data_IF_662091533365
#
_entry.id   IF_662091533365
#
_cell.length_a   1.000
_cell.length_b   1.000
_cell.length_c   1.000
_cell.angle_alpha   90.00
_cell.angle_beta   90.00
_cell.angle_gamma   90.00
#
_symmetry.space_group_name_H-M   'P 1'
#
loop_
_entity.id
_entity.type
_entity.pdbx_description
1 polymer ?
#
# COMPACT_ATOMS: atom_id res chain seq x y z
N UNK A 1 27.40 -25.07 35.99
CA UNK A 1 26.17 -24.54 36.05
C UNK A 1 25.66 -23.52 35.20
N UNK A 2 26.31 -22.30 35.09
CA UNK A 2 26.04 -21.38 34.77
C UNK A 2 26.21 -20.96 33.07
N UNK A 3 27.07 -21.66 32.99
CA UNK A 3 27.44 -21.94 31.15
C UNK A 3 26.76 -22.53 30.10
N UNK A 4 25.74 -23.45 30.53
CA UNK A 4 24.63 -24.22 30.08
C UNK A 4 23.38 -23.39 29.64
N UNK A 5 23.14 -23.05 31.30
CA UNK A 5 21.94 -21.86 30.94
C UNK A 5 22.35 -20.80 29.81
N UNK A 6 23.20 -19.87 29.33
CA UNK A 6 23.57 -18.94 28.92
C UNK A 6 23.45 -19.46 27.73
N UNK A 7 24.01 -20.92 27.12
CA UNK A 7 23.94 -21.08 25.61
C UNK A 7 22.40 -21.31 25.63
N UNK A 8 22.05 -21.91 26.29
CA UNK A 8 20.04 -22.09 26.15
C UNK A 8 19.67 -20.72 25.90
N UNK A 9 19.45 -19.69 26.39
CA UNK A 9 18.95 -18.36 26.75
C UNK A 9 19.77 -18.01 24.99
N UNK A 10 20.68 -17.61 24.89
CA UNK A 10 21.29 -17.29 23.52
C UNK A 10 20.42 -18.29 22.18
N UNK A 11 20.47 -19.73 22.46
CA UNK A 11 19.88 -20.45 21.57
C UNK A 11 18.30 -20.17 21.11
N UNK A 12 17.67 -20.21 22.29
CA UNK A 12 16.03 -19.31 22.53
C UNK A 12 16.09 -17.89 21.75
N UNK A 13 17.16 -16.86 22.33
CA UNK A 13 16.88 -15.72 21.36
C UNK A 13 16.98 -15.68 19.69
N UNK A 14 18.41 -16.66 19.06
CA UNK A 14 18.85 -17.14 18.02
C UNK A 14 17.45 -17.37 17.27
N UNK A 15 16.22 -17.71 17.95
CA UNK A 15 15.23 -19.10 17.25
C UNK A 15 14.42 -17.54 17.27
N UNK A 16 14.31 -17.32 18.07
CA UNK A 16 12.63 -16.09 17.74
C UNK A 16 13.52 -14.71 16.71
N UNK A 17 14.54 -14.88 16.53
CA UNK A 17 15.03 -13.57 15.89
C UNK A 17 15.27 -13.84 14.33
N UNK A 18 15.06 -15.14 14.13
CA UNK A 18 15.36 -15.93 12.40
C UNK A 18 13.96 -16.23 11.87
N UNK A 19 12.88 -15.82 12.00
CA UNK A 19 11.98 -16.20 11.26
C UNK A 19 10.98 -15.17 10.40
N UNK A 20 11.59 -13.86 9.89
CA UNK A 20 10.75 -12.96 9.36
C UNK A 20 10.85 -13.44 7.85
N UNK A 21 9.30 -13.98 7.65
CA UNK A 21 9.13 -15.14 6.15
C UNK A 21 8.31 -14.28 5.05
N UNK A 22 9.24 -13.58 4.48
CA UNK A 22 8.85 -13.25 3.13
C UNK A 22 8.07 -14.19 2.28
N UNK A 23 7.23 -13.60 1.89
CA UNK A 23 6.57 -14.11 0.66
C UNK A 23 5.95 -13.30 0.30
N UNK A 24 5.87 -13.74 -1.20
CA UNK A 24 5.28 -12.80 -2.35
C UNK A 24 4.14 -13.16 -2.49
N UNK A 25 2.97 -12.34 -2.64
CA UNK A 25 1.65 -12.47 -2.51
C UNK A 25 0.68 -12.14 -3.89
N UNK A 26 0.18 -13.25 -4.51
CA UNK A 26 -0.67 -12.90 -5.93
C UNK A 26 -1.19 -12.08 -5.53
N UNK A 27 -1.57 -11.02 -6.96
CA UNK A 27 -2.40 -10.02 -6.58
C UNK A 27 -2.66 -9.55 -7.84
N UNK A 28 -3.56 -9.02 -8.28
CA UNK A 28 -3.70 -8.35 -9.84
C UNK A 28 -3.88 -7.06 -10.06
N UNK A 29 -3.13 -6.17 -10.79
CA UNK A 29 -2.98 -4.49 -10.95
C UNK A 29 -4.20 -4.03 -11.00
N UNK A 30 -4.98 -3.21 -10.37
CA UNK A 30 -6.44 -2.50 -10.82
C UNK A 30 -6.15 -1.13 -11.04
N UNK A 31 -5.10 -0.25 -10.37
CA UNK A 31 -4.79 1.12 -11.05
C UNK A 31 -3.17 1.12 -10.76
N UNK A 32 -3.21 1.75 -12.09
CA UNK A 32 -1.33 2.15 -11.78
C UNK A 32 -1.34 4.14 -12.41
N UNK A 33 -1.27 5.52 -11.39
CA UNK A 33 -1.30 6.18 -12.18
C UNK A 33 -0.84 7.68 -11.29
N UNK A 34 -1.38 9.06 -12.15
CA UNK A 34 -1.28 10.13 -10.93
C UNK A 34 -2.60 10.24 -11.04
N UNK A 35 -3.24 10.71 -9.69
CA UNK A 35 -4.44 11.18 -9.31
C UNK A 35 -4.08 12.70 -9.01
N UNK A 36 -4.81 13.41 -9.83
CA UNK A 36 -5.05 14.60 -9.76
C UNK A 36 -5.84 15.55 -8.15
N UNK A 37 -5.15 16.12 -7.01
CA UNK A 37 -5.52 16.18 -6.31
C UNK A 37 -5.82 18.23 -5.95
N UNK A 38 -6.45 18.76 -6.22
CA UNK A 38 -6.45 20.44 -5.70
C UNK A 38 -5.32 20.60 -4.48
N UNK A 39 -4.96 21.52 -4.41
CA UNK A 39 -4.10 22.16 -3.32
C UNK A 39 -4.88 22.96 -1.79
N UNK A 40 -4.94 22.02 -1.24
CA UNK A 40 -5.73 21.69 0.65
C UNK A 40 -6.19 21.07 0.06
N UNK A 41 -6.32 19.85 -0.44
CA UNK A 41 -7.04 18.64 -0.36
C UNK A 41 -6.42 17.86 1.17
N UNK A 42 -7.33 16.70 1.80
CA UNK A 42 -6.96 16.34 3.29
C UNK A 42 -5.85 15.52 2.47
N UNK A 43 -4.92 15.77 3.57
CA UNK A 43 -3.45 14.60 3.83
C UNK A 43 -4.02 13.09 3.60
N UNK A 44 -3.13 12.21 3.10
CA UNK A 44 -3.59 10.93 2.93
C UNK A 44 -3.32 10.72 4.23
N UNK A 45 -3.98 9.62 5.06
CA UNK A 45 -3.91 8.71 6.18
C UNK A 45 -2.57 8.37 6.66
N UNK A 46 -1.90 7.89 6.01
CA UNK A 46 -0.48 7.08 5.74
C UNK A 46 0.70 6.71 4.55
N UNK A 47 2.06 7.34 4.70
CA UNK A 47 2.90 7.08 2.98
C UNK A 47 2.65 5.29 3.32
N UNK A 48 2.23 4.47 4.08
CA UNK A 48 2.46 3.14 3.84
C UNK A 48 1.48 2.58 3.10
N UNK A 49 1.52 1.38 3.28
CA UNK A 49 0.17 0.41 2.00
C UNK A 49 -0.77 0.36 3.10
N UNK A 50 -1.75 0.96 2.25
CA UNK A 50 -3.32 1.14 2.88
C UNK A 50 -3.56 -0.03 2.45
N UNK A 51 -4.56 -1.21 3.29
CA UNK A 51 -5.66 -1.93 2.94
C UNK A 51 -6.44 -2.20 3.35
N UNK A 52 -8.03 -2.35 2.56
CA UNK A 52 -9.28 -1.81 2.95
C UNK A 52 -9.70 -3.13 2.61
N UNK A 53 -10.39 -3.97 3.69
CA UNK A 53 -10.67 -4.95 3.93
C UNK A 53 -12.71 -5.05 3.42
N UNK A 54 -13.28 -4.02 3.48
CA UNK A 54 -14.48 -4.09 2.85
C UNK A 54 -15.01 -3.07 2.25
N UNK A 55 -15.97 -2.64 1.51
CA UNK A 55 -16.29 -1.88 0.66
C UNK A 55 -16.93 -0.21 1.33
N UNK A 56 -16.99 -0.61 2.64
CA UNK A 56 -17.33 0.70 4.05
C UNK A 56 -16.09 1.33 3.69
N UNK A 57 -14.79 0.97 3.93
CA UNK A 57 -13.38 1.46 4.32
C UNK A 57 -13.19 2.49 2.84
N UNK A 58 -13.19 1.26 1.81
CA UNK A 58 -12.81 1.45 0.28
C UNK A 58 -13.88 2.72 0.07
N UNK A 59 -15.18 2.96 0.13
CA UNK A 59 -15.71 4.03 -0.03
C UNK A 59 -15.46 5.15 0.77
N UNK A 60 -15.18 5.65 2.09
CA UNK A 60 -14.74 6.13 2.64
C UNK A 60 -13.49 6.72 2.19
N UNK A 61 -12.23 5.70 2.16
CA UNK A 61 -10.93 6.36 1.80
C UNK A 61 -11.28 7.07 0.15
N UNK A 62 -12.12 6.44 -0.15
CA UNK A 62 -12.26 6.90 -2.30
C UNK A 62 -12.87 8.10 -2.00
N UNK A 63 -13.76 8.27 -1.39
CA UNK A 63 -14.81 10.04 -0.94
C UNK A 63 -14.06 11.09 -0.42
N UNK A 64 -12.90 10.68 0.64
CA UNK A 64 -12.11 11.53 1.00
C UNK A 64 -10.99 11.79 0.65
N UNK A 65 -10.34 11.21 0.05
CA UNK A 65 -9.07 11.12 -0.39
C UNK A 65 -8.97 11.17 -1.84
N UNK A 66 -10.03 10.64 -2.91
CA UNK A 66 -9.32 10.03 -4.18
C UNK A 66 -10.86 9.98 -5.07
N UNK A 67 -11.77 11.02 -4.87
CA UNK A 67 -13.41 11.22 -5.43
C UNK A 67 -13.19 11.05 -6.85
N UNK A 68 -12.34 11.22 -7.30
CA UNK A 68 -12.66 10.81 -9.31
C UNK A 68 -12.37 9.31 -9.41
N UNK A 69 -11.76 8.85 -8.58
CA UNK A 69 -11.31 7.48 -8.87
C UNK A 69 -12.08 6.27 -9.05
N UNK A 70 -13.16 6.64 -8.37
CA UNK A 70 -14.47 5.12 -8.05
C UNK A 70 -15.23 5.49 -9.84
N UNK A 71 -14.64 6.58 -9.95
CA UNK A 71 -15.10 6.99 -11.67
C UNK A 71 -14.41 5.92 -12.24
N UNK A 72 -13.20 6.56 -12.20
CA UNK A 72 -12.20 6.09 -13.43
C UNK A 72 -12.32 4.22 -13.16
N UNK A 73 -12.42 3.75 -11.55
CA UNK A 73 -12.41 2.79 -11.76
C UNK A 73 -13.42 1.26 -11.93
N UNK A 74 -14.88 2.55 -12.67
CA UNK A 74 -16.16 1.64 -13.10
C UNK A 74 -16.00 2.20 -14.55
N UNK A 75 -15.19 2.94 -14.82
CA UNK A 75 -15.29 3.09 -16.55
C UNK A 75 -14.27 1.98 -17.09
N UNK A 76 -13.66 1.43 -16.37
CA UNK A 76 -12.72 0.09 -16.27
C UNK A 76 -13.27 -0.80 -16.38
N UNK A 77 -14.47 -0.73 -15.79
CA UNK A 77 -15.40 -2.10 -15.21
C UNK A 77 -14.52 -3.20 -14.25
N UNK A 78 -13.79 -2.42 -13.47
CA UNK A 78 -12.97 -3.15 -12.43
C UNK A 78 -14.04 -3.58 -10.76
N UNK A 79 -14.24 -5.11 -10.97
CA UNK A 79 -15.25 -5.58 -9.71
C UNK A 79 -14.22 -6.20 -8.68
N UNK A 80 -14.20 -5.95 -7.20
CA UNK A 80 -14.07 -6.17 -6.00
C UNK A 80 -14.86 -7.10 -5.60
N UNK A 81 -14.43 -8.44 -5.01
CA UNK A 81 -15.24 -9.12 -4.22
C UNK A 81 -14.62 -9.23 -2.65
N UNK A 82 -15.12 -8.02 -1.89
CA UNK A 82 -14.52 -7.81 -0.50
C UNK A 82 -14.95 -9.42 0.58
N UNK A 83 -16.06 -10.17 -0.04
CA UNK A 83 -15.83 -11.24 1.06
C UNK A 83 -14.52 -12.31 0.70
N UNK A 84 -14.01 -12.32 -0.48
CA UNK A 84 -13.14 -13.33 -1.00
C UNK A 84 -11.80 -12.05 -1.46
N UNK A 85 -11.35 -10.91 -1.51
CA UNK A 85 -10.16 -10.04 -1.87
C UNK A 85 -10.53 -8.66 -1.02
N UNK A 86 -9.15 -8.25 -1.08
CA UNK A 86 -8.44 -7.07 -0.44
C UNK A 86 -7.79 -6.16 -1.57
N UNK A 87 -8.69 -4.79 -0.76
CA UNK A 87 -7.49 -3.72 -1.69
C UNK A 87 -5.97 -3.35 -1.02
N UNK A 88 -5.31 -3.38 -1.62
CA UNK A 88 -4.18 -3.05 -1.03
C UNK A 88 -3.93 -1.65 -2.05
N UNK A 89 -3.39 -0.05 -1.33
CA UNK A 89 -3.15 0.96 -1.88
C UNK A 89 -2.08 1.61 -1.19
N UNK A 90 -0.91 1.72 -2.53
CA UNK A 90 -0.01 2.53 -2.16
C UNK A 90 0.22 4.25 -2.79
N UNK A 91 0.30 4.97 -1.44
CA UNK A 91 0.37 6.67 -2.40
C UNK A 91 1.66 6.74 -2.66
N UNK A 92 2.04 7.72 -3.62
CA UNK A 92 3.56 7.85 -3.24
C UNK A 92 3.31 9.18 -3.92
N UNK A 93 3.70 9.84 -2.52
CA UNK A 93 3.30 11.95 -2.67
C UNK A 93 4.35 12.06 -3.49
N UNK A 94 4.48 13.77 -3.76
CA UNK A 94 5.27 13.78 -4.15
C UNK A 94 6.34 14.53 -3.72
N UNK A 95 7.94 14.44 -4.44
CA UNK A 95 8.72 15.30 -2.96
C UNK A 95 8.72 17.20 -2.80
N UNK A 96 8.08 16.97 -3.96
CA UNK A 96 7.94 18.89 -3.76
C UNK A 96 6.48 19.29 -4.78
N UNK A 97 5.53 20.01 -4.15
CA UNK A 97 4.48 20.70 -5.27
C UNK A 97 4.82 20.41 -6.58
N UNK A 98 5.51 20.72 -6.97
CA UNK A 98 6.10 20.62 -8.63
C UNK A 98 5.78 19.41 -9.51
N UNK A 99 6.65 18.75 -9.03
CA UNK A 99 6.68 17.40 -9.66
C UNK A 99 6.88 15.79 -9.02
N UNK A 100 5.88 14.91 -9.53
CA UNK A 100 5.70 13.36 -9.37
C UNK A 100 6.62 12.54 -10.16
N UNK A 101 6.96 11.29 -9.93
CA UNK A 101 7.58 10.44 -11.11
C UNK A 101 6.77 9.36 -10.61
N UNK A 102 6.53 8.55 -12.10
CA UNK A 102 5.81 7.32 -12.37
C UNK A 102 7.23 6.00 -11.31
N UNK A 103 6.42 5.34 -10.89
CA UNK A 103 7.32 3.64 -10.33
C UNK A 103 6.95 2.85 -11.33
N UNK A 104 7.71 1.87 -11.23
CA UNK A 104 7.86 0.50 -11.96
C UNK A 104 7.39 -0.20 -10.62
N UNK A 105 6.09 -1.38 -11.13
CA UNK A 105 5.46 -2.12 -9.48
C UNK A 105 6.63 -3.20 -9.95
N UNK A 106 7.16 -4.21 -8.68
CA UNK A 106 7.70 -5.01 -8.61
C UNK A 106 7.02 -6.15 -8.03
N UNK A 107 6.49 -6.01 -6.95
CA UNK A 107 6.09 -7.54 -6.17
C UNK A 107 5.16 -6.73 -5.23
N UNK A 108 4.24 -7.23 -4.66
CA UNK A 108 3.45 -7.38 -3.43
C UNK A 108 4.28 -8.41 -2.29
N UNK A 109 4.35 -8.15 -1.19
CA UNK A 109 4.96 -8.56 -0.08
C UNK A 109 4.12 -8.38 0.98
N UNK A 110 4.23 -9.63 1.75
CA UNK A 110 3.64 -9.43 3.33
C UNK A 110 5.29 -9.96 4.14
N UNK A 111 5.69 -8.80 5.32
CA UNK A 111 6.66 -9.11 6.42
C UNK A 111 5.65 -8.54 7.96
N UNK A 112 6.35 -9.21 8.57
CA UNK A 112 5.26 -8.87 9.70
C UNK A 112 4.26 -8.38 10.08
N UNK A 113 3.51 -9.22 9.12
CA UNK A 113 2.32 -9.60 9.01
C UNK A 113 1.88 -7.59 8.21
N UNK A 114 2.29 -6.86 7.71
CA UNK A 114 1.98 -5.71 6.85
C UNK A 114 2.30 -5.99 5.50
N UNK A 115 1.35 -5.47 5.07
CA UNK A 115 1.59 -5.48 3.48
C UNK A 115 2.42 -4.74 2.74
N UNK A 116 3.35 -5.03 1.60
CA UNK A 116 4.48 -4.17 0.86
C UNK A 116 4.05 -3.71 -0.47
N UNK A 117 3.79 -2.78 -1.08
CA UNK A 117 3.47 -2.80 -2.71
C UNK A 117 5.18 -2.35 -2.98
N UNK A 118 6.19 -3.07 -3.45
CA UNK A 118 7.32 -2.27 -3.81
C UNK A 118 7.18 -2.13 -5.01
N UNK A 119 8.66 -0.93 -5.68
CA UNK A 119 8.84 -0.38 -6.67
C UNK A 119 10.00 -0.94 -7.12
N UNK A 120 10.33 -1.03 -8.43
CA UNK A 120 11.34 -0.95 -8.71
C UNK A 120 12.44 0.49 -9.62
N UNK A 121 13.50 0.78 -8.74
CA UNK A 121 13.78 2.12 -9.26
C UNK A 121 14.85 1.67 -10.33
N UNK A 122 14.40 2.81 -11.17
CA UNK A 122 15.55 2.91 -12.84
C UNK A 122 14.81 4.05 -14.12
N UNK A 123 15.65 4.25 -14.52
CA UNK A 123 15.97 5.20 -15.51
C UNK A 123 14.60 5.84 -16.91
N UNK A 124 13.03 4.95 -16.76
CA UNK A 124 12.23 5.38 -17.52
C UNK A 124 10.98 5.50 -16.39
N UNK A 125 10.97 6.67 -16.02
CA UNK A 125 9.81 7.39 -15.58
C UNK A 125 9.17 8.14 -16.34
N UNK A 126 8.03 8.04 -15.82
CA UNK A 126 7.14 9.63 -16.35
C UNK A 126 6.99 10.68 -15.51
N UNK A 127 7.69 11.64 -15.57
CA UNK A 127 7.32 12.73 -14.59
C UNK A 127 5.95 13.29 -15.20
N UNK A 128 4.93 13.81 -13.36
CA UNK A 128 3.71 15.20 -14.18
C UNK A 128 4.30 16.37 -13.40
N UNK A 129 4.60 17.45 -14.41
CA UNK A 129 4.88 18.58 -13.64
C UNK A 129 3.84 19.43 -13.89
N UNK A 130 3.42 20.35 -12.79
CA UNK A 130 2.42 21.17 -12.83
C UNK A 130 3.01 22.89 -12.63
N UNK A 131 3.04 23.22 -13.51
CA UNK A 131 3.81 24.53 -13.79
C UNK A 131 3.40 25.62 -12.96
N UNK A 132 1.81 25.60 -12.53
CA UNK A 132 0.86 26.93 -11.60
C UNK A 132 0.88 26.20 -10.13
N UNK A 133 1.59 25.24 -9.56
CA UNK A 133 1.43 24.78 -7.97
C UNK A 133 0.20 24.72 -7.30
N UNK A 134 -1.16 24.65 -8.34
CA UNK A 134 -2.42 24.47 -7.65
C UNK A 134 -3.22 22.98 -7.25
N UNK A 135 -2.30 21.90 -7.75
CA UNK A 135 -2.48 20.75 -7.56
C UNK A 135 -1.46 19.69 -7.59
N UNK A 136 -1.53 18.78 -6.72
CA UNK A 136 -0.60 17.73 -6.32
C UNK A 136 -1.02 16.74 -7.10
N UNK A 137 0.01 16.10 -7.48
CA UNK A 137 -0.08 14.82 -8.32
C UNK A 137 -0.12 13.71 -7.58
N UNK A 138 0.11 12.73 -6.71
CA UNK A 138 0.23 11.57 -6.00
C UNK A 138 0.40 10.21 -7.28
N UNK A 139 0.96 9.85 -7.00
CA UNK A 139 1.84 8.39 -7.82
C UNK A 139 0.54 7.03 -6.82
N UNK A 140 -0.15 6.63 -6.96
CA UNK A 140 -1.49 5.68 -7.09
C UNK A 140 -0.81 4.51 -7.59
N UNK A 141 -0.74 3.68 -6.72
CA UNK A 141 -1.04 1.83 -6.98
C UNK A 141 -2.33 1.46 -6.03
N UNK A 142 -3.25 0.67 -6.52
CA UNK A 142 -3.98 -0.34 -6.48
C UNK A 142 -4.11 -1.53 -6.78
N UNK A 143 -3.85 -2.51 -5.74
CA UNK A 143 -3.41 -3.66 -6.41
C UNK A 143 -5.15 -4.72 -5.57
N UNK A 144 -5.46 -5.90 -6.33
CA UNK A 144 -6.60 -6.88 -5.75
C UNK A 144 -5.71 -7.50 -5.30
N UNK A 145 -5.90 -8.43 -3.99
CA UNK A 145 -5.30 -9.39 -3.61
C UNK A 145 -6.71 -10.69 -2.80
N UNK A 146 -6.58 -11.77 -3.14
CA UNK A 146 -7.22 -12.69 -2.70
C UNK A 146 -6.94 -13.26 -1.40
N UNK A 147 -8.05 -13.24 -0.77
CA UNK A 147 -7.79 -13.26 1.02
C UNK A 147 -7.26 -14.88 1.05
N UNK A 148 -5.96 -15.10 1.76
CA UNK A 148 -5.69 -16.45 2.00
C UNK A 148 -5.92 -16.52 3.86
N UNK A 149 -5.07 -17.66 4.22
CA UNK A 149 -4.99 -18.04 5.52
C UNK A 149 -3.74 -16.93 5.82
N UNK A 150 -2.65 -16.71 5.14
CA UNK A 150 -1.40 -15.69 5.51
C UNK A 150 -2.01 -14.34 5.69
N UNK A 151 -3.03 -13.91 5.21
CA UNK A 151 -3.45 -12.57 5.73
C UNK A 151 -4.39 -12.31 6.86
N UNK A 152 -4.75 -13.36 7.19
CA UNK A 152 -5.99 -14.00 8.39
C UNK A 152 -5.43 -12.56 9.20
N UNK A 153 -4.02 -12.49 9.90
CA UNK A 153 -3.56 -11.22 10.96
C UNK A 153 -3.07 -10.28 10.19
N UNK A 154 -3.25 -9.59 9.17
CA UNK A 154 -2.89 -8.48 8.72
C UNK A 154 -3.14 -7.13 9.75
N UNK A 155 -1.71 -6.82 9.80
CA UNK A 155 -1.90 -5.28 10.40
C UNK A 155 -2.12 -4.05 9.38
N UNK A 156 -3.63 -3.65 9.80
CA UNK A 156 -4.22 -2.38 9.23
C UNK A 156 -3.83 -1.13 9.00
N UNK A 157 -3.27 -0.47 9.09
CA UNK A 157 -2.59 1.00 8.80
C UNK A 157 -3.54 1.70 8.90
N UNK A 158 -4.84 1.43 7.79
CA UNK A 158 -5.56 2.15 7.80
C UNK A 158 -6.93 2.49 8.63
N UNK A 159 -6.78 1.14 9.06
CA UNK A 159 -8.25 1.34 10.74
C UNK A 159 -7.60 1.96 11.61
N UNK A 160 -5.99 2.33 11.86
CA UNK A 160 -5.34 2.96 12.72
C UNK A 160 -5.25 4.14 12.99
N UNK A 161 -5.59 4.97 11.50
CA UNK A 161 -5.39 6.02 11.28
C UNK A 161 -6.92 6.80 11.08
N UNK A 162 -8.05 6.19 10.15
CA UNK A 162 -9.06 6.79 9.72
C UNK A 162 -10.11 6.81 11.02
N UNK A 163 -10.00 6.53 12.27
CA UNK A 163 -10.96 6.69 13.76
C UNK A 163 -11.13 8.03 13.87
#
# INVERSE_FOLDING_TARGET
>A
MKLKLVLFLIGISILITGCTKHSDIEHELVFKGFVALENGGRRFPSTETLVFENMEQWNHFTNNYLNSLPYILGRLNIYVDFSNEIIACKVVMPTNERCNSSFKFKKVTLNDNILNIEFIDGDNRVHIVDSNHKTIYPFIFLVKIKRTPKLSNLKNVYKEVAQ
#
